data_IF_526524915142
#
_entry.id   IF_526524915142
#
_cell.length_a   1.000
_cell.length_b   1.000
_cell.length_c   1.000
_cell.angle_alpha   90.00
_cell.angle_beta   90.00
_cell.angle_gamma   90.00
#
_symmetry.space_group_name_H-M   'P 1'
#
loop_
_entity.id
_entity.type
_entity.pdbx_description
1 polymer ?
#
# COMPACT_ATOMS: atom_id res chain seq x y z
N UNK A 1 16.48 10.76 -11.28
CA UNK A 1 16.07 11.50 -9.93
C UNK A 1 14.99 11.21 -10.04
N UNK A 2 13.80 11.21 -8.91
CA UNK A 2 12.27 11.53 -8.96
C UNK A 2 11.91 12.86 -8.88
N UNK A 3 11.11 13.61 -8.97
CA UNK A 3 10.98 14.76 -8.81
C UNK A 3 9.74 14.83 -7.87
N UNK A 4 8.73 13.95 -7.33
CA UNK A 4 7.57 13.85 -6.47
C UNK A 4 7.65 13.17 -6.05
N UNK A 5 6.61 12.44 -5.16
CA UNK A 5 6.49 11.40 -4.13
C UNK A 5 5.55 10.34 -4.75
N UNK A 6 6.36 9.35 -5.77
CA UNK A 6 5.52 8.45 -6.32
C UNK A 6 5.86 7.49 -5.58
N UNK A 7 4.39 6.45 -5.71
CA UNK A 7 3.70 5.14 -5.26
C UNK A 7 3.50 4.03 -6.28
N UNK A 8 4.06 2.94 -6.02
CA UNK A 8 3.68 1.46 -7.17
C UNK A 8 2.74 1.33 -6.11
N UNK A 9 2.10 0.22 -6.38
CA UNK A 9 1.42 -1.05 -5.37
C UNK A 9 1.42 -2.23 -6.74
N UNK A 10 1.46 -3.04 -5.61
CA UNK A 10 1.57 -4.51 -6.37
C UNK A 10 0.52 -5.36 -5.87
N UNK A 11 -0.10 -6.15 -6.02
CA UNK A 11 -1.25 -7.04 -5.49
C UNK A 11 -1.19 -8.77 -6.28
N UNK A 12 -0.36 -9.48 -5.33
CA UNK A 12 -0.63 -10.99 -5.42
C UNK A 12 -1.37 -12.19 -4.71
N UNK A 13 -2.07 -12.34 -5.61
CA UNK A 13 -3.75 -12.80 -4.91
C UNK A 13 -2.67 -14.45 -4.59
N UNK A 14 -2.01 -15.35 -5.06
CA UNK A 14 -1.41 -16.45 -4.76
C UNK A 14 -0.37 -15.83 -3.04
N UNK A 15 0.11 -14.53 -2.72
CA UNK A 15 0.97 -14.04 -2.15
C UNK A 15 2.41 -14.19 -2.35
N UNK A 16 3.87 -14.06 -1.56
CA UNK A 16 5.22 -13.90 -2.32
C UNK A 16 5.07 -15.00 -0.98
N UNK A 17 6.23 -15.27 -0.27
CA UNK A 17 6.84 -15.94 0.51
C UNK A 17 7.21 -14.45 1.15
N UNK A 18 7.30 -14.19 2.33
CA UNK A 18 8.21 -13.10 2.88
C UNK A 18 8.92 -13.64 4.26
N UNK A 19 8.78 -14.33 5.30
CA UNK A 19 9.31 -14.64 6.42
C UNK A 19 9.45 -16.49 6.50
N UNK A 20 10.20 -16.89 6.65
CA UNK A 20 10.66 -17.54 7.36
C UNK A 20 9.56 -18.39 8.51
N UNK A 21 8.63 -17.58 9.00
CA UNK A 21 7.32 -18.14 9.49
C UNK A 21 6.06 -18.55 8.44
N UNK A 22 6.72 -18.57 7.55
CA UNK A 22 5.67 -18.56 6.63
C UNK A 22 4.84 -17.82 5.83
N UNK A 23 4.68 -16.46 6.79
CA UNK A 23 3.58 -15.69 5.74
C UNK A 23 3.82 -15.16 4.62
N UNK A 24 2.34 -15.09 4.13
CA UNK A 24 2.82 -14.64 2.85
C UNK A 24 2.60 -13.10 2.60
N UNK A 25 3.39 -12.43 1.56
CA UNK A 25 2.89 -10.94 1.49
C UNK A 25 1.78 -10.64 0.25
N UNK A 26 1.24 -10.73 0.34
CA UNK A 26 -0.17 -10.25 -0.84
C UNK A 26 -0.08 -8.75 -1.21
N UNK A 27 0.22 -7.89 -0.79
CA UNK A 27 0.22 -6.36 -1.07
C UNK A 27 1.63 -5.99 -1.02
N UNK A 28 2.39 -5.00 -1.81
CA UNK A 28 3.53 -4.68 -2.17
C UNK A 28 3.37 -3.40 -2.18
N UNK A 29 4.09 -2.32 -1.09
CA UNK A 29 3.90 -0.87 -1.32
C UNK A 29 5.61 -0.41 -1.97
N UNK A 30 6.12 0.06 -2.71
CA UNK A 30 6.75 0.89 -3.46
C UNK A 30 6.80 2.28 -3.54
N UNK A 31 8.02 2.69 -2.47
CA UNK A 31 7.60 4.26 -2.29
C UNK A 31 9.14 4.72 -3.32
N UNK A 32 8.80 5.80 -3.88
CA UNK A 32 9.86 6.64 -4.57
C UNK A 32 9.95 8.05 -3.59
N UNK A 33 10.81 8.78 -3.08
CA UNK A 33 11.05 9.44 -2.37
C UNK A 33 11.96 10.92 -2.39
N UNK A 34 11.59 12.10 -2.83
CA UNK A 34 12.68 12.65 -3.34
C UNK A 34 13.59 13.24 -2.20
N UNK A 35 14.93 13.42 -2.06
CA UNK A 35 15.98 13.81 -0.78
C UNK A 35 15.35 14.67 -0.16
N UNK A 36 14.33 15.82 -0.62
CA UNK A 36 13.96 16.90 -0.01
C UNK A 36 12.44 16.51 1.03
N UNK A 37 11.91 15.64 0.66
CA UNK A 37 10.56 15.00 0.89
C UNK A 37 10.49 14.24 2.27
N UNK A 38 11.90 13.98 3.01
CA UNK A 38 11.64 12.69 3.60
C UNK A 38 10.65 12.91 4.81
N UNK A 39 10.14 13.91 5.48
CA UNK A 39 8.99 14.12 6.64
C UNK A 39 7.61 13.70 5.77
N UNK A 40 7.77 14.13 4.65
CA UNK A 40 6.19 13.71 3.73
C UNK A 40 5.92 12.35 3.79
N UNK A 41 6.89 11.43 3.58
CA UNK A 41 6.38 9.68 2.83
C UNK A 41 6.52 9.10 4.42
N UNK A 42 6.47 9.75 5.33
CA UNK A 42 6.51 9.42 6.52
C UNK A 42 4.57 9.22 7.10
N UNK A 43 4.07 10.34 6.25
CA UNK A 43 2.97 10.45 6.86
C UNK A 43 2.07 9.49 5.85
N UNK A 44 2.97 9.17 4.33
CA UNK A 44 2.45 7.88 3.53
C UNK A 44 2.32 6.49 3.73
N UNK A 45 3.81 6.25 4.26
CA UNK A 45 3.80 5.04 5.33
C UNK A 45 2.66 4.72 6.20
N UNK A 46 2.48 5.67 7.21
CA UNK A 46 1.93 6.13 8.61
C UNK A 46 0.49 5.48 7.90
N UNK A 47 -0.19 6.33 6.79
CA UNK A 47 -1.21 5.95 6.12
C UNK A 47 -1.83 4.68 5.55
N UNK A 48 -0.72 4.01 5.05
CA UNK A 48 -0.77 2.67 4.09
C UNK A 48 -0.94 1.39 5.29
N UNK A 49 0.01 1.73 6.31
CA UNK A 49 -0.02 0.87 7.63
C UNK A 49 -1.35 0.52 7.99
N UNK A 50 -1.98 1.64 8.36
CA UNK A 50 -3.18 1.92 9.23
C UNK A 50 -4.02 1.68 8.57
N UNK A 51 -4.39 1.54 6.98
CA UNK A 51 -5.38 1.20 6.12
C UNK A 51 -4.65 -0.36 5.71
N UNK A 52 -3.98 -1.12 6.00
CA UNK A 52 -3.43 -2.40 5.81
C UNK A 52 -3.71 -3.11 7.51
N UNK A 53 -3.71 -2.47 7.68
CA UNK A 53 -4.03 -3.27 9.33
C UNK A 53 -5.53 -3.21 9.49
N UNK A 54 -6.40 -2.10 9.09
CA UNK A 54 -7.86 -2.42 9.15
C UNK A 54 -8.37 -4.01 8.28
N UNK A 55 -8.96 -4.40 9.00
CA UNK A 55 -9.57 -6.01 8.36
C UNK A 55 -10.44 -5.55 7.00
N UNK A 56 -11.32 -4.80 7.75
CA UNK A 56 -12.27 -4.21 5.86
C UNK A 56 -11.33 -3.60 5.03
N UNK A 57 -10.56 -2.50 5.35
CA UNK A 57 -10.15 -2.06 3.67
C UNK A 57 -8.82 -3.10 3.73
N UNK A 58 -8.32 -3.86 4.78
CA UNK A 58 -7.65 -4.67 3.81
C UNK A 58 -8.22 -5.91 2.74
N UNK A 59 -9.34 -6.50 3.00
CA UNK A 59 -10.13 -7.17 2.56
C UNK A 59 -10.78 -6.65 1.18
N UNK A 60 -11.33 -5.55 0.86
CA UNK A 60 -11.89 -4.75 -0.05
C UNK A 60 -10.43 -4.55 -0.95
N UNK A 61 -8.99 -4.63 -1.03
CA UNK A 61 -7.88 -4.19 -1.18
C UNK A 61 -7.59 -5.80 -2.12
N UNK A 62 -7.56 -6.61 -1.32
CA UNK A 62 -7.23 -8.01 -1.66
C UNK A 62 -8.28 -8.54 -2.57
N UNK A 63 -9.55 -8.29 -2.60
CA UNK A 63 -10.98 -8.41 -3.65
C UNK A 63 -10.98 -7.43 -4.36
N UNK A 64 -10.52 -6.44 -4.79
CA UNK A 64 -10.85 -5.70 -5.82
C UNK A 64 -10.68 -6.40 -7.10
N UNK A 65 -11.41 -5.63 -8.32
CA UNK A 65 -11.65 -6.76 -9.81
C UNK A 65 -10.60 -5.85 -10.07
N UNK A 66 -10.80 -4.67 -10.18
CA UNK A 66 -9.55 -4.22 -11.30
C UNK A 66 -8.76 -3.03 -10.32
N UNK A 67 -7.39 -2.55 -10.78
CA UNK A 67 -6.87 -1.38 -10.47
C UNK A 67 -7.60 -0.44 -9.99
N UNK A 68 -8.38 0.44 -11.04
CA UNK A 68 -9.03 1.45 -11.17
C UNK A 68 -10.04 1.27 -9.00
N UNK A 69 -10.84 0.03 -9.67
CA UNK A 69 -11.19 -0.17 -7.94
C UNK A 69 -10.30 -0.49 -6.43
N UNK A 70 -9.17 -1.02 -7.04
CA UNK A 70 -8.13 -0.93 -5.78
C UNK A 70 -7.66 0.26 -5.42
N UNK A 71 -7.47 1.22 -7.04
CA UNK A 71 -7.48 2.92 -6.56
C UNK A 71 -7.92 3.56 -5.11
N UNK A 72 -9.56 2.89 -6.10
CA UNK A 72 -11.11 4.13 -5.50
C UNK A 72 -10.60 3.33 -3.94
N UNK A 73 -10.57 2.06 -3.58
CA UNK A 73 -10.97 1.43 -2.12
C UNK A 73 -9.75 2.35 -1.17
N UNK A 74 -8.17 2.32 -1.97
CA UNK A 74 -7.38 2.82 -1.03
C UNK A 74 -7.43 4.42 -0.90
N UNK A 75 -8.17 5.22 -1.89
CA UNK A 75 -8.72 6.65 -1.46
C UNK A 75 -9.56 6.73 -0.69
N UNK A 76 -10.85 5.87 -0.84
CA UNK A 76 -11.80 6.00 0.42
C UNK A 76 -11.40 5.79 1.29
N UNK A 77 -10.65 5.37 2.09
CA UNK A 77 -10.21 4.78 3.34
C UNK A 77 -9.66 5.93 4.36
N UNK A 78 -10.90 6.22 5.13
CA UNK A 78 -10.53 7.64 5.50
C UNK A 78 -9.20 8.04 6.34
N UNK A 79 -8.71 9.29 5.66
CA UNK A 79 -7.64 10.08 5.59
C UNK A 79 -7.60 10.53 7.20
N UNK A 80 -6.89 10.36 7.98
CA UNK A 80 -6.91 11.32 9.41
C UNK A 80 -8.45 12.05 10.08
#
# INVERSE_FOLDING_TARGET
MVDRIALAIGRSRAGIPWNADGNRAHLIFLIAVPQQLVNDYLIVVGTLARITKDEDHRNCLLNAATAAEFIATLLDAPSL
#
